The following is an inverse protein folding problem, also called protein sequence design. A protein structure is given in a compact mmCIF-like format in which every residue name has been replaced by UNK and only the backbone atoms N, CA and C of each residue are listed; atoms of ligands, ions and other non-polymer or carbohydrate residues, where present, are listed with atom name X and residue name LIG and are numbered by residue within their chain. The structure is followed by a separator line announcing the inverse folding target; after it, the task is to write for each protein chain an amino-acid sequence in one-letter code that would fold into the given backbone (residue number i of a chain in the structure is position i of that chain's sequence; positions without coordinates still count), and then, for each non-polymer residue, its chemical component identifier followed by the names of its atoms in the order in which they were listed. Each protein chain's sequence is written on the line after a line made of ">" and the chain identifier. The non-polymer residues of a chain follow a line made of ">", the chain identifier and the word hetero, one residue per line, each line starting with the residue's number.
data_IF_464490508243
#
_entry.id   IF_464490508243
#
_cell.length_a   1.000
_cell.length_b   1.000
_cell.length_c   1.000
_cell.angle_alpha   90.00
_cell.angle_beta   90.00
_cell.angle_gamma   90.00
#
_symmetry.space_group_name_H-M   'P 1'
#
loop_
_entity.id
_entity.type
_entity.pdbx_description
1 polymer ?
#
# COMPACT_ATOMS: atom_id res chain seq x y z
N UNK A 1 -7.20 -46.77 24.26
CA UNK A 1 -6.35 -46.40 22.56
C UNK A 1 -5.32 -45.79 23.46
N UNK A 2 -4.56 -45.27 22.48
CA UNK A 2 -2.94 -44.80 23.35
C UNK A 2 -2.90 -43.52 22.19
N UNK A 3 -2.50 -42.78 22.67
CA UNK A 3 -2.64 -41.38 21.74
C UNK A 3 -1.30 -40.74 22.26
N UNK A 4 -0.36 -41.34 23.18
CA UNK A 4 0.79 -41.04 23.37
C UNK A 4 0.88 -39.60 23.93
N UNK A 5 1.92 -38.82 23.18
CA UNK A 5 2.00 -37.25 23.56
C UNK A 5 0.62 -36.45 23.19
N UNK A 6 -0.10 -35.67 23.29
CA UNK A 6 -0.98 -34.85 22.93
C UNK A 6 -0.91 -33.77 23.44
N UNK A 7 -1.33 -32.18 22.28
CA UNK A 7 -0.98 -30.97 23.17
C UNK A 7 -2.65 -30.22 22.74
N UNK A 8 -2.48 -29.88 24.07
CA UNK A 8 -4.42 -29.12 24.65
C UNK A 8 -3.93 -27.41 23.98
N UNK A 9 -4.95 -26.92 23.21
CA UNK A 9 -4.93 -26.11 22.72
C UNK A 9 -5.72 -25.08 23.58
N UNK A 10 -5.35 -24.39 24.41
CA UNK A 10 -6.11 -23.30 25.15
C UNK A 10 -7.16 -22.54 24.81
N UNK A 11 -6.70 -21.92 23.66
CA UNK A 11 -7.59 -21.33 22.78
C UNK A 11 -8.56 -21.60 22.73
N UNK A 12 -8.89 -22.50 22.49
CA UNK A 12 -9.81 -23.53 21.53
C UNK A 12 -10.67 -24.63 22.14
N UNK A 13 -10.04 -25.14 23.45
CA UNK A 13 -10.01 -26.24 24.29
C UNK A 13 -10.11 -27.31 23.90
N UNK A 14 -9.40 -27.50 22.23
CA UNK A 14 -9.04 -28.61 21.35
C UNK A 14 -7.92 -29.38 21.67
N UNK A 15 -8.02 -31.07 21.29
CA UNK A 15 -6.35 -31.05 21.27
C UNK A 15 -5.58 -31.79 20.07
N UNK A 16 -4.46 -31.77 19.74
CA UNK A 16 -4.12 -32.17 18.88
C UNK A 16 -3.12 -33.55 19.24
N UNK A 17 -3.47 -34.23 18.12
CA UNK A 17 -3.29 -35.71 18.64
C UNK A 17 -2.00 -36.42 17.16
N UNK A 18 -1.56 -37.59 17.44
CA UNK A 18 -0.47 -37.61 15.67
C UNK A 18 -1.38 -39.27 15.82
N UNK A 19 -2.06 -39.13 14.47
CA UNK A 19 -2.54 -39.71 14.12
C UNK A 19 -2.10 -40.59 12.73
N UNK A 20 -1.64 -41.54 11.94
CA UNK A 20 -0.47 -42.31 11.23
C UNK A 20 0.23 -41.62 10.75
N UNK A 21 0.90 -40.95 11.91
CA UNK A 21 1.85 -39.83 11.74
C UNK A 21 2.37 -39.13 11.43
N UNK A 22 0.84 -38.21 11.67
CA UNK A 22 0.89 -36.92 11.37
C UNK A 22 -0.37 -35.84 12.40
N UNK A 23 -0.14 -34.73 12.33
CA UNK A 23 -1.08 -34.42 13.81
C UNK A 23 -2.14 -34.12 13.35
N UNK A 24 -3.28 -34.42 14.13
CA UNK A 24 -4.36 -34.09 13.82
C UNK A 24 -5.29 -33.82 15.29
N UNK A 25 -6.12 -32.66 14.50
CA UNK A 25 -6.96 -31.80 14.94
C UNK A 25 -8.00 -32.47 15.97
N UNK A 26 -8.35 -32.03 16.75
CA UNK A 26 -9.76 -32.90 17.37
C UNK A 26 -10.41 -31.98 18.41
N UNK A 27 -11.72 -31.08 17.66
CA UNK A 27 -12.10 -30.24 18.83
C UNK A 27 -13.58 -30.87 19.20
N UNK A 28 -14.30 -30.12 20.47
CA UNK A 28 -15.31 -30.18 20.85
C UNK A 28 -15.98 -29.94 20.40
N UNK A 29 -16.45 -29.22 19.24
CA UNK A 29 -17.90 -28.69 18.75
C UNK A 29 -18.12 -29.45 17.45
N UNK A 30 -17.75 -30.32 17.33
CA UNK A 30 -18.06 -30.88 15.95
C UNK A 30 -18.73 -32.30 16.21
N UNK A 31 -19.72 -32.28 15.83
CA UNK A 31 -20.92 -33.34 16.27
C UNK A 31 -20.15 -34.43 15.76
N UNK A 32 -19.82 -34.23 14.29
CA UNK A 32 -18.98 -35.76 13.69
C UNK A 32 -17.43 -36.06 14.28
N UNK A 33 -16.73 -35.63 14.79
CA UNK A 33 -16.11 -36.23 16.17
C UNK A 33 -16.15 -36.50 17.38
N UNK A 34 -17.73 -35.95 17.75
CA UNK A 34 -17.73 -36.38 19.71
C UNK A 34 -17.51 -37.55 19.87
N UNK A 35 -17.42 -38.43 18.95
CA UNK A 35 -16.82 -39.62 19.75
C UNK A 35 -15.03 -39.95 20.21
N UNK A 36 -14.64 -39.44 19.25
CA UNK A 36 -12.76 -39.39 19.42
C UNK A 36 -12.49 -38.33 20.18
N UNK A 37 -13.25 -37.36 20.10
CA UNK A 37 -13.48 -36.04 21.21
C UNK A 37 -13.44 -36.52 22.25
N UNK A 38 -14.77 -37.17 22.89
CA UNK A 38 -14.92 -37.97 24.01
C UNK A 38 -13.70 -38.82 24.18
N UNK A 39 -13.03 -39.86 23.61
CA UNK A 39 -12.11 -40.73 23.87
C UNK A 39 -10.52 -40.06 24.39
N UNK A 40 -10.14 -39.09 23.54
CA UNK A 40 -9.04 -38.16 23.59
C UNK A 40 -9.10 -37.15 25.27
N UNK A 41 -10.27 -36.37 25.34
CA UNK A 41 -10.36 -36.20 26.48
C UNK A 41 -10.21 -36.89 28.01
N UNK A 42 -10.67 -37.91 27.52
CA UNK A 42 -10.58 -39.19 28.91
C UNK A 42 -9.74 -40.04 29.10
N UNK A 43 -8.68 -39.91 27.94
CA UNK A 43 -7.43 -40.20 28.05
C UNK A 43 -6.07 -38.94 28.60
N UNK A 44 -6.62 -38.03 28.04
CA UNK A 44 -6.15 -36.06 28.97
C UNK A 44 -5.90 -36.74 29.96
N UNK A 45 -6.79 -36.57 30.91
CA UNK A 45 -7.84 -37.07 31.78
C UNK A 45 -6.93 -37.89 32.69
N UNK A 46 -7.04 -39.25 32.10
CA UNK A 46 -6.20 -40.22 32.59
C UNK A 46 -5.14 -40.11 32.60
N UNK A 47 -4.19 -39.43 31.74
CA UNK A 47 -2.61 -39.18 31.11
C UNK A 47 -2.35 -38.09 31.74
N UNK A 48 -2.41 -37.08 32.33
CA UNK A 48 -2.07 -36.07 32.46
C UNK A 48 -0.57 -35.59 32.03
N UNK A 49 0.28 -36.27 32.39
CA UNK A 49 1.82 -36.71 32.01
C UNK A 49 1.90 -36.82 30.20
N UNK A 50 1.29 -36.86 29.98
CA UNK A 50 1.11 -37.03 27.92
C UNK A 50 0.87 -35.68 27.42
N UNK A 51 -0.04 -35.04 28.62
CA UNK A 51 -0.06 -33.84 27.88
C UNK A 51 0.65 -32.42 28.18
N UNK A 52 0.20 -31.70 26.89
CA UNK A 52 1.58 -30.48 26.47
C UNK A 52 0.47 -29.45 26.32
N UNK A 53 0.48 -28.35 27.05
CA UNK A 53 0.02 -27.17 26.39
C UNK A 53 0.50 -26.53 25.50
N UNK A 54 0.03 -26.09 24.25
CA UNK A 54 0.35 -25.62 22.63
C UNK A 54 1.02 -24.28 23.56
N UNK A 55 2.39 -24.02 22.73
CA UNK A 55 3.08 -22.76 23.49
C UNK A 55 2.66 -21.55 22.35
N UNK A 56 2.23 -20.22 22.78
CA UNK A 56 1.75 -19.18 21.98
C UNK A 56 2.69 -19.02 21.04
N UNK A 57 2.15 -18.84 19.96
CA UNK A 57 2.88 -18.52 19.01
C UNK A 57 3.62 -16.93 18.81
N UNK A 58 4.75 -17.39 18.84
CA UNK A 58 5.41 -15.51 19.13
C UNK A 58 6.01 -15.39 17.56
N UNK A 59 5.31 -14.83 16.53
CA UNK A 59 5.59 -14.03 15.37
C UNK A 59 7.41 -13.83 15.67
N UNK A 60 7.85 -14.23 14.78
CA UNK A 60 9.41 -13.92 14.42
C UNK A 60 9.88 -12.23 14.00
N UNK A 61 10.48 -11.81 14.85
CA UNK A 61 11.01 -10.39 15.30
C UNK A 61 11.22 -10.12 13.52
N UNK A 62 10.76 -9.31 13.15
CA UNK A 62 11.61 -8.99 11.59
C UNK A 62 12.92 -8.37 11.84
N UNK A 63 13.76 -8.91 10.64
CA UNK A 63 15.16 -8.29 10.49
C UNK A 63 14.76 -7.25 10.00
N UNK A 64 15.96 -6.10 10.09
CA UNK A 64 16.31 -4.83 9.42
C UNK A 64 16.05 -4.80 8.42
N UNK A 65 16.32 -5.85 7.29
CA UNK A 65 16.48 -5.61 5.42
C UNK A 65 14.88 -5.94 5.47
N UNK A 66 13.92 -6.54 6.34
CA UNK A 66 12.43 -6.78 6.12
C UNK A 66 11.89 -5.33 6.74
N UNK A 67 12.08 -4.97 7.30
CA UNK A 67 11.63 -3.44 7.98
C UNK A 67 11.78 -2.55 7.02
N UNK A 68 13.14 -2.29 6.42
CA UNK A 68 13.91 -1.36 5.34
C UNK A 68 12.64 -1.75 4.36
N UNK A 69 12.60 -2.98 3.87
CA UNK A 69 12.27 -3.15 2.29
C UNK A 69 10.35 -2.74 2.44
N UNK A 70 9.80 -2.62 3.62
CA UNK A 70 8.54 -2.61 4.09
C UNK A 70 8.36 -1.21 4.14
N UNK A 71 9.04 -0.22 5.01
CA UNK A 71 9.11 1.05 4.48
C UNK A 71 9.37 1.57 3.34
N UNK A 72 10.33 0.85 2.12
CA UNK A 72 10.31 1.62 1.28
C UNK A 72 9.13 1.96 0.06
N UNK A 73 8.63 0.33 0.26
CA UNK A 73 7.12 0.15 -0.24
C UNK A 73 5.80 1.45 0.24
N UNK A 74 5.98 1.24 1.58
CA UNK A 74 5.38 2.29 1.97
C UNK A 74 5.28 4.05 1.39
N UNK A 75 6.96 4.37 1.23
CA UNK A 75 7.08 5.46 0.76
C UNK A 75 6.80 5.33 -0.93
N UNK A 76 6.98 4.20 -1.61
CA UNK A 76 6.67 4.48 -2.75
C UNK A 76 5.09 4.43 -3.11
N UNK A 77 4.63 3.67 -2.18
CA UNK A 77 2.93 4.00 -2.05
C UNK A 77 2.61 5.48 -1.82
N UNK A 78 3.00 5.81 -0.96
CA UNK A 78 3.06 7.44 -0.24
C UNK A 78 3.43 8.80 -1.40
N UNK A 79 4.41 8.58 -1.69
CA UNK A 79 4.88 9.26 -3.17
C UNK A 79 4.13 9.03 -4.74
N UNK A 80 3.20 7.88 -4.43
CA UNK A 80 2.40 7.27 -5.90
C UNK A 80 0.98 8.11 -5.64
N UNK A 81 0.42 8.44 -4.15
CA UNK A 81 -0.63 8.86 -3.90
C UNK A 81 -0.51 10.00 -3.60
N UNK A 82 0.48 11.03 -3.55
CA UNK A 82 0.87 12.33 -3.50
C UNK A 82 0.82 12.87 -4.92
N UNK A 83 1.59 12.40 -5.45
CA UNK A 83 1.02 12.67 -7.24
C UNK A 83 0.01 12.38 -8.39
N UNK A 84 -1.03 11.25 -7.55
CA UNK A 84 -2.23 10.95 -7.70
C UNK A 84 -3.09 12.20 -7.50
N UNK A 85 -2.96 12.55 -5.95
CA UNK A 85 -3.36 13.44 -5.80
C UNK A 85 -3.81 14.71 -6.41
N UNK A 86 -3.24 15.48 -7.24
CA UNK A 86 -3.23 16.12 -8.36
C UNK A 86 -2.36 17.62 -7.62
N UNK A 87 -2.43 18.65 -8.34
CA UNK A 87 -1.46 19.82 -7.71
C UNK A 87 -2.65 21.41 -7.50
N UNK A 88 -2.00 22.02 -7.17
CA UNK A 88 -2.35 23.55 -7.39
C UNK A 88 -1.44 24.51 -8.01
N UNK A 89 -2.92 25.14 -8.93
CA UNK A 89 -1.66 25.97 -9.42
C UNK A 89 -2.70 27.45 -10.13
N UNK A 90 -1.89 28.81 -9.63
CA UNK A 90 -2.49 29.84 -10.51
C UNK A 90 -2.77 30.36 -11.61
N UNK A 91 -3.96 30.62 -12.06
CA UNK A 91 -4.19 31.22 -13.47
C UNK A 91 -5.26 32.27 -13.19
N UNK A 92 -4.49 33.49 -13.94
CA UNK A 92 -5.04 34.75 -13.60
C UNK A 92 -4.90 35.21 -11.88
N UNK A 93 -4.07 35.05 -11.37
CA UNK A 93 -4.41 35.08 -9.95
C UNK A 93 -5.59 34.51 -8.68
N UNK A 94 -5.78 33.28 -9.97
CA UNK A 94 -6.74 32.21 -8.99
C UNK A 94 -5.97 30.79 -9.25
N UNK A 95 -6.14 30.79 -7.34
CA UNK A 95 -5.73 29.35 -7.59
C UNK A 95 -7.00 28.27 -7.77
N UNK A 96 -6.01 26.81 -9.14
CA UNK A 96 -6.95 26.37 -9.20
C UNK A 96 -6.08 24.81 -8.91
N UNK A 97 -7.09 23.43 -8.45
CA UNK A 97 -6.93 22.15 -8.09
C UNK A 97 -6.74 21.50 -9.76
N UNK A 98 -5.96 20.68 -10.15
CA UNK A 98 -5.81 19.64 -10.93
C UNK A 98 -5.44 18.78 -11.22
N UNK A 99 -6.46 17.75 -11.53
CA UNK A 99 -6.08 16.49 -11.57
C UNK A 99 -4.89 16.10 -11.93
N UNK A 100 -4.11 14.88 -11.60
CA UNK A 100 -3.01 14.53 -12.02
C UNK A 100 -3.28 12.97 -11.78
N UNK A 101 -4.10 12.51 -11.97
CA UNK A 101 -3.97 10.83 -12.19
C UNK A 101 -3.33 10.25 -13.05
N UNK A 102 -3.22 8.98 -13.55
CA UNK A 102 -2.48 8.43 -14.36
C UNK A 102 -3.17 8.10 -16.09
N UNK A 103 -4.19 9.12 -15.65
CA UNK A 103 -4.55 8.98 -17.71
C UNK A 103 -4.50 10.64 -17.76
N UNK A 104 -4.35 11.82 -16.35
CA UNK A 104 -4.66 12.62 -16.70
C UNK A 104 -2.61 13.49 -17.01
N UNK A 105 -1.74 12.20 -16.62
CA UNK A 105 -0.46 12.81 -16.15
C UNK A 105 -0.22 12.62 -18.12
N UNK A 106 -0.70 11.88 -18.61
CA UNK A 106 -0.68 11.09 -20.43
C UNK A 106 -1.71 12.38 -21.39
N UNK A 107 -2.29 12.54 -20.91
CA UNK A 107 -3.30 13.85 -20.90
C UNK A 107 -2.36 15.20 -21.30
N UNK A 108 -1.57 15.36 -20.37
CA UNK A 108 -1.20 16.37 -20.09
C UNK A 108 0.39 16.61 -20.81
N UNK A 109 1.04 15.32 -21.22
CA UNK A 109 2.14 15.00 -22.26
C UNK A 109 1.58 15.19 -23.37
N UNK A 110 0.47 14.52 -24.00
CA UNK A 110 -0.23 14.81 -25.20
C UNK A 110 -0.07 16.05 -25.63
N UNK A 111 -1.18 16.75 -24.68
CA UNK A 111 -1.13 18.43 -25.15
C UNK A 111 -0.18 19.24 -24.97
N UNK A 112 1.04 18.95 -24.01
CA UNK A 112 2.08 19.90 -23.99
C UNK A 112 2.73 19.60 -25.48
N UNK A 113 2.92 18.32 -25.67
CA UNK A 113 3.75 18.23 -27.35
C UNK A 113 3.16 19.07 -28.32
N UNK A 114 1.85 19.01 -28.13
CA UNK A 114 0.57 19.28 -29.49
C UNK A 114 0.81 20.94 -29.05
N UNK A 115 1.16 21.90 -27.83
CA UNK A 115 1.21 23.26 -28.04
C UNK A 115 3.21 23.53 -28.59
N UNK A 116 3.78 22.09 -27.98
CA UNK A 116 5.37 22.69 -28.49
C UNK A 116 4.89 22.73 -30.31
N UNK A 117 4.79 21.72 -30.69
CA UNK A 117 4.45 21.37 -32.06
C UNK A 117 3.68 22.92 -32.64
N UNK A 118 2.57 23.64 -32.26
CA UNK A 118 2.04 24.68 -32.12
C UNK A 118 3.16 25.42 -32.70
N UNK A 119 3.88 25.68 -31.43
CA UNK A 119 5.30 26.78 -31.09
C UNK A 119 6.50 26.74 -32.27
N UNK A 120 6.57 25.80 -32.77
CA UNK A 120 7.24 25.30 -33.90
C UNK A 120 6.73 25.97 -35.15
N UNK A 121 5.24 26.55 -35.34
CA UNK A 121 4.46 26.84 -36.49
C UNK A 121 3.78 25.70 -36.97
N UNK A 122 3.91 24.48 -36.82
CA UNK A 122 2.94 23.34 -37.29
C UNK A 122 2.20 23.65 -37.86
N UNK A 123 1.20 23.44 -38.97
CA UNK A 123 -0.07 24.34 -39.30
C UNK A 123 -0.95 23.08 -38.71
N UNK A 124 -2.26 23.38 -39.02
CA UNK A 124 -3.44 22.51 -38.55
C UNK A 124 -3.60 22.27 -37.22
N UNK A 125 -2.71 22.81 -36.41
CA UNK A 125 -2.79 22.58 -34.76
C UNK A 125 -4.15 23.80 -34.12
N UNK A 126 -4.48 23.12 -33.31
CA UNK A 126 -6.11 24.55 -32.00
C UNK A 126 -4.88 25.56 -32.03
N UNK A 127 -5.63 27.30 -32.05
CA UNK A 127 -5.15 28.03 -31.19
C UNK A 127 -5.15 28.00 -29.93
N UNK A 128 -5.69 27.23 -29.10
CA UNK A 128 -5.54 26.96 -27.84
C UNK A 128 -6.50 25.46 -27.06
N UNK A 129 -6.22 25.26 -26.19
CA UNK A 129 -6.35 24.04 -25.55
C UNK A 129 -7.45 24.58 -24.32
N UNK A 130 -9.18 23.60 -23.92
CA UNK A 130 -9.35 23.65 -22.95
C UNK A 130 -8.69 22.15 -21.98
N UNK A 131 -8.96 23.17 -20.47
CA UNK A 131 -8.20 21.90 -19.27
C UNK A 131 -9.52 22.07 -18.20
N UNK A 132 -9.68 21.03 -17.83
CA UNK A 132 -10.83 20.90 -16.36
C UNK A 132 -9.74 21.21 -15.38
N UNK A 133 -10.13 22.23 -14.43
CA UNK A 133 -9.78 22.75 -13.30
C UNK A 133 -10.81 22.62 -12.23
N UNK A 134 -10.43 22.83 -10.88
CA UNK A 134 -11.02 22.99 -9.97
C UNK A 134 -10.86 24.19 -9.02
N UNK A 135 -12.00 25.08 -8.68
CA UNK A 135 -12.54 25.83 -7.89
C UNK A 135 -11.50 25.62 -6.54
N UNK A 136 -11.33 26.69 -5.44
CA UNK A 136 -10.69 26.76 -4.09
C UNK A 136 -12.34 26.02 -3.05
N UNK A 137 -13.93 26.11 -3.78
CA UNK A 137 -15.00 25.53 -3.44
C UNK A 137 -15.13 23.70 -3.76
N UNK A 138 -14.35 23.35 -4.78
CA UNK A 138 -14.44 22.20 -5.44
C UNK A 138 -15.41 21.74 -6.71
N UNK A 139 -15.42 22.81 -7.16
CA UNK A 139 -16.17 23.43 -8.33
C UNK A 139 -15.54 23.14 -9.36
N UNK A 140 -16.34 22.35 -10.70
CA UNK A 140 -15.09 22.01 -11.96
C UNK A 140 -15.60 23.36 -12.96
N UNK A 141 -14.31 23.57 -13.53
CA UNK A 141 -14.69 24.54 -14.38
C UNK A 141 -13.32 24.48 -15.50
N UNK A 142 -13.82 24.73 -16.65
CA UNK A 142 -13.20 24.63 -17.73
C UNK A 142 -12.24 25.84 -18.42
N UNK A 143 -10.88 26.08 -18.10
CA UNK A 143 -9.87 27.27 -18.28
C UNK A 143 -9.46 27.09 -20.20
N UNK A 144 -9.61 27.91 -20.68
CA UNK A 144 -8.74 28.00 -21.76
C UNK A 144 -7.13 28.54 -21.48
N UNK A 145 -6.48 27.81 -22.11
CA UNK A 145 -4.84 27.76 -22.20
C UNK A 145 -4.42 28.51 -24.20
N UNK A 146 -4.00 29.12 -24.10
CA UNK A 146 -2.94 29.06 -25.39
C UNK A 146 -2.09 28.25 -24.81
N UNK A 147 -1.13 27.88 -26.20
CA UNK A 147 0.27 26.85 -26.15
C UNK A 147 1.04 27.48 -25.18
N UNK A 148 1.67 28.94 -25.27
CA UNK A 148 2.50 28.82 -23.76
C UNK A 148 1.78 29.63 -22.47
N UNK A 149 0.33 29.23 -22.34
CA UNK A 149 0.21 28.95 -20.81
C UNK A 149 -0.42 27.96 -20.32
N UNK A 150 -0.58 27.13 -21.79
CA UNK A 150 -0.15 25.56 -21.63
C UNK A 150 0.28 24.96 -20.54
N UNK A 151 1.56 25.57 -21.82
CA UNK A 151 3.03 24.82 -21.31
C UNK A 151 3.69 25.28 -19.75
N UNK A 152 3.20 26.86 -19.50
CA UNK A 152 3.51 27.07 -18.39
C UNK A 152 3.10 26.62 -17.36
N UNK A 153 1.57 26.43 -17.40
CA UNK A 153 1.03 25.15 -16.39
C UNK A 153 1.43 24.22 -16.46
N UNK A 154 1.99 23.16 -17.10
CA UNK A 154 2.63 21.78 -17.65
C UNK A 154 3.69 21.91 -17.02
N UNK A 155 5.05 22.70 -17.16
CA UNK A 155 6.08 23.01 -16.47
C UNK A 155 5.90 23.14 -15.12
N UNK A 156 5.21 24.39 -15.01
CA UNK A 156 5.50 25.02 -13.30
C UNK A 156 4.73 24.63 -12.36
N UNK A 157 3.13 23.42 -13.11
CA UNK A 157 2.42 22.96 -12.37
C UNK A 157 2.78 21.35 -12.38
N UNK A 158 2.26 20.79 -13.38
CA UNK A 158 2.51 19.23 -13.52
C UNK A 158 3.66 18.11 -13.32
N UNK A 159 5.03 19.52 -13.65
CA UNK A 159 6.42 18.57 -13.59
C UNK A 159 6.72 18.91 -12.47
N UNK A 160 6.14 19.80 -11.88
CA UNK A 160 7.24 20.64 -10.33
C UNK A 160 6.58 19.91 -9.83
N UNK A 161 5.04 19.31 -10.03
CA UNK A 161 4.40 18.44 -8.80
C UNK A 161 5.02 17.07 -8.72
N UNK A 162 4.89 16.32 -9.75
CA UNK A 162 5.39 14.82 -9.85
C UNK A 162 7.20 15.05 -9.66
N UNK A 163 8.12 15.80 -9.79
CA UNK A 163 9.48 15.58 -10.18
C UNK A 163 9.20 15.68 -8.11
N UNK A 164 8.99 17.22 -7.78
CA UNK A 164 8.98 17.79 -6.11
C UNK A 164 8.49 16.04 -5.59
N UNK A 165 7.14 15.44 -5.39
CA UNK A 165 6.59 14.15 -4.90
C UNK A 165 7.73 13.05 -5.00
N UNK A 166 8.35 12.70 -6.24
CA UNK A 166 9.53 11.85 -6.67
C UNK A 166 10.59 11.96 -5.58
N UNK A 167 10.99 13.65 -5.73
CA UNK A 167 12.73 13.86 -4.89
C UNK A 167 12.53 13.47 -3.46
N UNK A 168 11.23 14.17 -2.90
CA UNK A 168 10.76 13.68 -1.74
C UNK A 168 10.63 12.29 -0.78
N UNK A 169 10.09 11.10 -2.13
CA UNK A 169 10.16 10.05 -1.80
C UNK A 169 11.70 9.62 -2.07
N UNK A 170 12.67 9.48 -3.34
CA UNK A 170 13.82 9.70 -3.32
C UNK A 170 14.52 9.26 -2.02
N UNK A 171 14.56 11.13 -1.59
CA UNK A 171 15.71 11.32 -0.12
C UNK A 171 14.82 10.59 1.13
N UNK A 172 13.73 10.50 1.27
CA UNK A 172 13.13 9.18 2.22
C UNK A 172 13.45 8.04 2.33
N UNK A 173 13.91 7.17 0.89
CA UNK A 173 14.08 5.98 0.69
C UNK A 173 15.61 5.90 1.03
N UNK A 174 16.43 7.04 0.31
CA UNK A 174 17.81 7.21 1.12
C UNK A 174 18.28 7.10 2.62
N UNK A 175 17.60 7.73 3.39
CA UNK A 175 16.91 7.59 4.55
C UNK A 175 16.98 6.59 4.93
N UNK A 176 16.27 6.14 4.78
CA UNK A 176 15.99 4.24 5.30
C UNK A 176 17.06 3.41 4.94
N UNK A 177 17.81 3.58 3.91
CA UNK A 177 19.42 3.05 3.26
C UNK A 177 19.88 3.01 4.18
N UNK A 178 20.80 3.86 4.93
CA UNK A 178 20.94 3.99 5.56
C UNK A 178 21.23 4.40 7.08
N UNK A 179 19.41 3.81 7.42
CA UNK A 179 19.62 3.41 8.91
C UNK A 179 20.17 2.15 9.55
N UNK A 180 20.43 2.00 10.65
CA UNK A 180 21.27 0.91 11.07
C UNK A 180 20.15 0.30 11.85
N UNK A 181 19.12 0.88 12.43
CA UNK A 181 17.99 0.16 13.75
C UNK A 181 16.71 0.47 13.28
N UNK A 182 15.84 -0.79 13.52
CA UNK A 182 14.55 -0.48 13.07
C UNK A 182 13.54 1.20 13.57
N UNK A 183 14.53 1.74 14.10
CA UNK A 183 13.55 2.68 15.06
C UNK A 183 13.86 4.10 14.09
N UNK A 184 15.70 4.20 13.32
CA UNK A 184 16.20 4.84 12.43
C UNK A 184 15.45 4.68 11.06
N UNK A 185 14.85 3.47 10.69
CA UNK A 185 14.23 3.41 9.69
C UNK A 185 12.60 3.80 9.70
N UNK A 186 12.03 3.88 10.78
CA UNK A 186 10.47 4.47 11.17
C UNK A 186 10.48 5.99 11.13
N UNK A 187 11.67 6.44 11.31
CA UNK A 187 11.74 7.59 11.59
C UNK A 187 11.91 8.40 10.28
N UNK A 188 12.44 7.73 9.30
CA UNK A 188 12.58 8.04 7.74
C UNK A 188 11.45 8.42 6.66
#
# INVERSE_FOLDING_TARGET
>A
MNYGQIIHRTADDSYVITKNGSPYHVYPYAAEFAEEWDAVFAYAEAHPECVTEEQPYIPPVPTLDEVKATKKAQIDAETSAAIFAGFDYAVDGVTYHFSYARDDQQNFSDTANVCLMKQTGMPGLPDSVTWNAYTPDGDMVRLTFDAPGFLALYVGGAMKHKNGAMQRGGERKAAVEAATTPEEVEAA
#
